data_IF_504927292503
#
_entry.id   IF_504927292503
#
_cell.length_a   1.000
_cell.length_b   1.000
_cell.length_c   1.000
_cell.angle_alpha   90.00
_cell.angle_beta   90.00
_cell.angle_gamma   90.00
#
_symmetry.space_group_name_H-M   'P 1'
#
loop_
_entity.id
_entity.type
_entity.pdbx_description
1 polymer ?
#
# COMPACT_ATOMS: atom_id res chain seq x y z
N UNK A 1 -12.56 -17.57 -28.26
CA UNK A 1 -11.06 -16.89 -28.41
C UNK A 1 -10.67 -16.53 -27.07
N UNK A 2 -9.49 -17.07 -26.74
CA UNK A 2 -9.37 -16.96 -25.14
C UNK A 2 -8.36 -15.53 -25.15
N UNK A 3 -9.08 -14.63 -24.61
CA UNK A 3 -8.24 -13.36 -24.74
C UNK A 3 -7.40 -13.42 -23.37
N UNK A 4 -5.91 -13.58 -23.58
CA UNK A 4 -5.14 -13.74 -22.80
C UNK A 4 -5.30 -12.52 -21.76
N UNK A 5 -5.61 -12.48 -20.78
CA UNK A 5 -5.36 -11.53 -19.79
C UNK A 5 -4.03 -10.98 -19.34
N UNK A 6 -3.56 -9.67 -19.92
CA UNK A 6 -2.31 -9.18 -19.57
C UNK A 6 -2.01 -8.87 -18.44
N UNK A 7 -1.13 -8.90 -17.69
CA UNK A 7 -0.82 -8.56 -16.40
C UNK A 7 -1.20 -7.09 -16.15
N UNK A 8 -0.75 -5.92 -16.96
CA UNK A 8 -1.76 -4.49 -17.07
C UNK A 8 -3.05 -4.98 -16.99
N UNK A 9 -4.04 -5.41 -17.72
CA UNK A 9 -5.85 -5.60 -17.34
C UNK A 9 -5.78 -6.41 -15.86
N UNK A 10 -5.15 -7.33 -15.45
CA UNK A 10 -5.27 -7.87 -14.30
C UNK A 10 -5.00 -6.76 -13.40
N UNK A 11 -4.06 -5.86 -13.48
CA UNK A 11 -3.89 -4.82 -12.56
C UNK A 11 -4.92 -4.13 -12.35
N UNK A 12 -5.85 -3.82 -13.62
CA UNK A 12 -6.45 -2.41 -13.86
C UNK A 12 -8.07 -2.87 -13.12
N UNK A 13 -8.48 -4.41 -13.50
CA UNK A 13 -8.99 -5.58 -12.84
C UNK A 13 -9.27 -4.84 -11.56
N UNK A 14 -8.09 -5.57 -10.77
CA UNK A 14 -7.39 -5.74 -9.59
C UNK A 14 -7.98 -4.47 -8.52
N UNK A 15 -7.17 -3.18 -9.30
CA UNK A 15 -7.88 -1.95 -8.63
C UNK A 15 -9.42 -1.39 -8.60
N UNK A 16 -10.33 -1.98 -9.76
CA UNK A 16 -11.22 -1.76 -9.87
C UNK A 16 -12.51 -2.44 -8.65
N UNK A 17 -12.28 -3.46 -8.80
CA UNK A 17 -12.83 -5.09 -7.93
C UNK A 17 -12.37 -4.12 -6.30
N UNK A 18 -11.11 -3.86 -5.72
CA UNK A 18 -10.54 -2.94 -4.73
C UNK A 18 -11.79 -1.91 -4.16
N UNK A 19 -11.81 -1.47 -5.39
CA UNK A 19 -12.85 0.34 -5.62
C UNK A 19 -14.39 0.15 -5.41
N UNK A 20 -14.89 -1.30 -5.96
CA UNK A 20 -16.24 -1.72 -5.84
C UNK A 20 -16.31 -2.66 -4.34
N UNK A 21 -15.48 -2.52 -3.59
CA UNK A 21 -15.39 -2.77 -2.09
C UNK A 21 -15.63 -4.62 -2.11
N UNK A 22 -14.75 -4.79 -2.99
CA UNK A 22 -14.51 -6.82 -3.00
C UNK A 22 -13.14 -6.54 -1.97
N UNK A 23 -13.59 -7.98 -0.81
CA UNK A 23 -12.85 -8.27 0.54
C UNK A 23 -11.41 -8.21 -0.05
N UNK A 24 -10.27 -7.97 0.67
CA UNK A 24 -9.32 -7.90 0.46
C UNK A 24 -8.57 -9.11 0.57
N UNK A 25 -9.09 -10.31 0.94
CA UNK A 25 -8.82 -11.53 1.15
C UNK A 25 -8.93 -12.66 -0.72
N UNK A 26 -10.36 -11.68 -0.96
CA UNK A 26 -10.04 -12.15 -2.59
C UNK A 26 -9.05 -11.45 -3.30
N UNK A 27 -9.04 -10.64 -2.85
CA UNK A 27 -8.00 -9.83 -4.15
C UNK A 27 -6.29 -10.23 -3.83
N UNK A 28 -5.95 -10.59 -2.78
CA UNK A 28 -4.93 -11.23 -2.39
C UNK A 28 -4.24 -12.22 -3.47
N UNK A 29 -4.62 -13.28 -3.76
CA UNK A 29 -4.19 -14.06 -5.25
C UNK A 29 -4.05 -13.87 -6.50
N UNK A 30 -4.83 -12.41 -6.56
CA UNK A 30 -4.49 -11.76 -8.10
C UNK A 30 -3.47 -10.85 -8.27
N UNK A 31 -3.32 -10.05 -6.59
CA UNK A 31 -2.15 -9.04 -6.83
C UNK A 31 -0.66 -10.25 -6.64
N UNK A 32 -0.84 -11.41 -5.67
CA UNK A 32 0.14 -12.45 -5.96
C UNK A 32 0.98 -12.53 -7.53
N UNK A 33 -0.65 -12.97 -8.11
CA UNK A 33 -0.27 -13.59 -9.38
C UNK A 33 0.71 -12.24 -10.62
N UNK A 34 -0.31 -11.08 -10.18
CA UNK A 34 0.18 -9.96 -10.77
C UNK A 34 2.21 -9.50 -10.61
N UNK A 35 2.01 -9.80 -8.88
CA UNK A 35 3.97 -9.33 -8.99
C UNK A 35 4.25 -10.58 -9.26
N UNK A 36 4.01 -12.17 -9.87
CA UNK A 36 4.63 -12.92 -10.34
C UNK A 36 5.29 -12.76 -11.46
N UNK A 37 4.20 -12.14 -12.05
CA UNK A 37 4.46 -12.08 -13.84
C UNK A 37 5.15 -10.41 -14.18
N UNK A 38 5.23 -9.41 -13.36
CA UNK A 38 5.93 -8.43 -12.94
C UNK A 38 6.31 -7.56 -12.30
N UNK A 39 7.62 -8.67 -11.67
CA UNK A 39 8.38 -8.58 -10.46
C UNK A 39 9.01 -7.08 -9.79
N UNK A 40 9.16 -6.55 -11.26
CA UNK A 40 9.08 -5.17 -11.63
C UNK A 40 8.72 -4.06 -11.33
N UNK A 41 7.16 -4.69 -10.44
CA UNK A 41 6.06 -3.44 -10.61
C UNK A 41 5.84 -2.94 -9.21
N UNK A 42 6.22 -1.80 -9.18
CA UNK A 42 6.57 -1.43 -7.94
C UNK A 42 4.96 -0.84 -7.19
N UNK A 43 4.19 -0.81 -8.61
CA UNK A 43 2.40 -0.31 -7.80
C UNK A 43 2.15 -1.66 -7.43
N UNK A 44 2.19 -2.84 -8.35
CA UNK A 44 1.95 -4.13 -7.38
C UNK A 44 1.86 -4.28 -6.20
N UNK A 45 3.31 -4.29 -6.21
CA UNK A 45 4.10 -4.71 -4.64
C UNK A 45 3.11 -3.43 -4.01
N UNK A 46 3.21 -2.35 -4.15
CA UNK A 46 2.04 -1.61 -3.29
C UNK A 46 1.22 -1.82 -2.89
N UNK A 47 0.38 -2.32 -3.73
CA UNK A 47 -1.05 -3.04 -3.44
C UNK A 47 -1.38 -4.07 -2.79
N UNK A 48 -0.16 -5.13 -3.36
CA UNK A 48 0.24 -6.56 -2.39
C UNK A 48 -0.25 -5.63 -0.87
N UNK A 49 0.74 -5.10 -0.55
CA UNK A 49 1.45 -4.72 0.90
C UNK A 49 0.49 -4.05 2.03
N UNK A 50 -0.97 -3.58 0.89
CA UNK A 50 -1.77 -2.88 0.96
C UNK A 50 -2.88 -3.53 1.86
N UNK A 51 -3.40 -4.28 0.88
CA UNK A 51 -4.05 -5.67 1.10
C UNK A 51 -3.41 -6.52 2.17
N UNK A 52 -2.36 -6.96 2.65
CA UNK A 52 -1.81 -7.68 3.80
C UNK A 52 -2.07 -7.10 4.99
N UNK A 53 -1.90 -5.53 5.04
CA UNK A 53 -2.22 -4.78 5.97
C UNK A 53 -3.37 -4.89 6.32
N UNK A 54 -4.34 -4.71 5.60
CA UNK A 54 -6.00 -4.72 6.04
C UNK A 54 -6.44 -6.15 6.38
N UNK A 55 -5.56 -7.40 6.55
CA UNK A 55 -6.05 -8.56 6.43
C UNK A 55 -5.18 -9.29 7.68
N UNK A 56 -4.46 -8.01 8.84
CA UNK A 56 -3.61 -8.27 9.80
C UNK A 56 -2.26 -9.33 9.67
N UNK A 57 -1.90 -9.05 8.18
CA UNK A 57 -0.68 -10.09 7.90
C UNK A 57 0.40 -9.31 7.80
N UNK A 58 0.71 -8.45 8.72
CA UNK A 58 2.02 -6.99 8.62
C UNK A 58 2.92 -7.74 8.00
N UNK A 59 3.53 -9.16 8.66
CA UNK A 59 4.67 -9.88 8.50
C UNK A 59 4.80 -10.13 6.63
N UNK A 60 3.87 -10.16 5.82
CA UNK A 60 3.70 -10.38 4.33
C UNK A 60 3.80 -8.75 4.09
N UNK A 61 2.98 -8.14 4.46
CA UNK A 61 2.88 -6.58 4.19
C UNK A 61 4.23 -6.05 4.30
N UNK A 62 4.98 -6.16 5.05
CA UNK A 62 6.41 -5.54 5.21
C UNK A 62 7.42 -6.25 4.10
N UNK A 63 7.32 -7.57 3.59
CA UNK A 63 7.99 -8.28 2.64
C UNK A 63 7.60 -7.23 1.36
N UNK A 64 6.35 -6.88 0.91
CA UNK A 64 5.83 -6.84 -0.14
C UNK A 64 6.37 -5.02 -0.17
N UNK A 65 5.88 -4.38 0.86
CA UNK A 65 6.48 -3.12 0.83
C UNK A 65 7.99 -2.41 0.92
N UNK A 66 8.70 -3.71 1.48
CA UNK A 66 9.96 -3.29 1.06
C UNK A 66 10.33 -3.60 -0.01
N UNK A 67 9.78 -4.61 -0.77
CA UNK A 67 10.08 -4.56 -2.00
C UNK A 67 9.77 -3.77 -2.89
N UNK A 68 8.41 -3.02 -2.59
CA UNK A 68 7.94 -1.54 -3.29
C UNK A 68 8.79 -0.12 -3.08
N UNK A 69 9.32 -0.71 -2.29
CA UNK A 69 10.25 0.88 -2.11
C UNK A 69 11.68 0.52 -2.33
N UNK A 70 11.63 -0.75 -2.74
CA UNK A 70 13.12 -1.03 -3.47
C UNK A 70 13.23 -0.64 -4.45
N UNK A 71 11.82 -0.78 -5.44
CA UNK A 71 11.33 -0.36 -7.20
C UNK A 71 11.19 1.04 -7.23
N UNK A 72 10.87 1.43 -6.05
CA UNK A 72 10.63 3.16 -6.18
C UNK A 72 10.09 3.69 -4.99
N UNK A 73 11.66 3.83 -4.59
CA UNK A 73 11.91 4.49 -3.01
C UNK A 73 11.62 6.26 -3.04
N UNK A 74 10.44 6.64 -4.15
CA UNK A 74 9.50 7.90 -3.63
C UNK A 74 8.29 7.96 -3.53
N UNK A 75 8.11 6.50 -3.79
CA UNK A 75 6.13 5.77 -3.80
C UNK A 75 5.77 6.57 -2.27
N UNK A 76 5.24 7.26 -2.00
CA UNK A 76 5.08 7.95 -0.22
C UNK A 76 3.77 7.22 0.56
N UNK A 77 3.17 6.22 -0.91
CA UNK A 77 1.88 5.34 -0.23
C UNK A 77 2.97 4.17 0.06
N UNK A 78 4.10 3.51 -0.61
CA UNK A 78 5.02 2.27 0.12
C UNK A 78 5.86 2.30 0.60
N UNK A 79 6.09 3.38 1.06
CA UNK A 79 6.73 4.07 2.27
C UNK A 79 5.82 3.82 3.61
N UNK A 80 4.53 4.30 3.24
CA UNK A 80 3.68 4.50 4.48
C UNK A 80 3.31 3.01 4.80
N UNK A 81 3.33 2.13 3.60
CA UNK A 81 2.70 0.77 3.98
C UNK A 81 3.99 -0.09 4.59
N UNK A 82 4.91 0.65 4.43
CA UNK A 82 6.16 -0.08 5.03
C UNK A 82 6.23 0.39 6.62
N UNK A 83 5.99 1.57 6.70
CA UNK A 83 6.21 2.06 7.74
C UNK A 83 4.56 1.76 8.69
N UNK A 84 4.08 1.39 8.61
CA UNK A 84 2.79 0.47 8.99
C UNK A 84 3.08 -0.92 9.49
N UNK A 85 3.49 -1.56 8.49
CA UNK A 85 4.25 -2.96 8.71
C UNK A 85 5.03 -2.81 9.80
N UNK A 86 5.81 -2.38 9.84
CA UNK A 86 6.88 -1.87 10.72
C UNK A 86 6.29 -1.86 12.46
N UNK A 87 4.92 -0.94 11.89
CA UNK A 87 5.16 -0.70 13.44
C UNK A 87 4.20 -1.92 14.36
N UNK A 88 3.32 -2.65 13.65
CA UNK A 88 2.63 -3.41 13.82
C UNK A 88 3.67 -4.89 13.85
N UNK A 89 4.89 -4.98 13.48
CA UNK A 89 6.02 -5.85 13.66
C UNK A 89 7.17 -5.66 14.51
N UNK A 90 6.51 -4.23 15.37
CA UNK A 90 7.75 -3.39 15.99
C UNK A 90 8.79 -3.32 15.72
N UNK A 91 9.07 -3.18 14.78
CA UNK A 91 10.56 -3.14 14.09
C UNK A 91 11.10 -1.57 14.04
N UNK A 92 12.16 -1.66 14.28
CA UNK A 92 12.75 -0.39 14.30
C UNK A 92 13.28 0.63 12.80
N UNK A 93 13.24 1.78 12.86
CA UNK A 93 13.32 2.88 11.52
C UNK A 93 12.11 3.21 10.62
N UNK A 94 11.16 3.48 11.69
CA UNK A 94 9.95 4.10 10.86
C UNK A 94 9.95 5.17 10.47
N UNK A 95 10.66 6.33 11.49
CA UNK A 95 10.94 7.32 11.02
C UNK A 95 11.70 8.12 9.64
N UNK A 96 12.73 7.48 9.21
CA UNK A 96 13.09 7.52 7.91
C UNK A 96 12.21 7.24 6.76
N UNK A 97 10.76 6.38 6.74
CA UNK A 97 10.36 6.41 5.81
C UNK A 97 8.82 7.45 5.90
N UNK A 98 8.73 8.13 6.91
CA UNK A 98 7.65 8.50 7.39
C UNK A 98 8.38 10.51 7.09
N UNK A 99 9.32 10.43 7.32
CA UNK A 99 10.17 11.84 6.94
C UNK A 99 10.08 11.74 5.28
N UNK A 100 10.49 10.34 4.39
CA UNK A 100 10.80 10.85 3.31
C UNK A 100 9.44 10.85 2.40
N UNK A 101 8.29 9.87 2.89
CA UNK A 101 6.99 10.54 2.73
C UNK A 101 6.45 11.28 2.69
N UNK A 102 6.52 12.39 3.82
CA UNK A 102 6.17 13.74 4.21
C UNK A 102 7.20 14.60 3.49
N UNK A 103 8.22 14.55 2.81
CA UNK A 103 8.63 15.19 1.86
C UNK A 103 8.37 15.33 0.56
N UNK A 104 7.60 13.87 -0.16
CA UNK A 104 7.06 14.04 -1.33
C UNK A 104 5.87 14.56 -1.33
N UNK A 105 4.94 14.40 -0.82
CA UNK A 105 3.96 14.99 -0.51
C UNK A 105 3.78 16.44 0.18
N UNK A 106 4.60 16.59 0.45
CA UNK A 106 4.92 18.19 0.74
C UNK A 106 5.22 19.31 -0.43
N UNK A 107 5.30 18.01 -1.61
CA UNK A 107 5.97 18.86 -3.13
C UNK A 107 5.40 18.80 -4.32
N UNK A 108 4.18 17.55 -3.55
CA UNK A 108 3.13 17.15 -4.70
C UNK A 108 1.62 17.12 -3.99
N UNK A 109 0.91 18.20 -4.46
CA UNK A 109 -0.61 18.15 -3.92
C UNK A 109 -1.41 16.66 -3.93
N UNK A 110 -1.02 16.65 -5.60
CA UNK A 110 -2.09 15.15 -6.11
C UNK A 110 -1.56 13.98 -5.14
N UNK A 111 0.04 13.88 -5.20
CA UNK A 111 0.13 12.63 -4.10
C UNK A 111 0.06 12.43 -2.61
N UNK A 112 -0.14 13.88 -2.12
CA UNK A 112 -1.04 14.49 -0.85
C UNK A 112 -2.29 14.11 -0.72
N UNK A 113 -3.25 14.35 -2.22
CA UNK A 113 -4.31 13.93 -1.40
C UNK A 113 -4.74 12.72 -1.96
N UNK A 114 -4.14 12.00 -3.02
CA UNK A 114 -3.85 10.46 -2.92
C UNK A 114 -3.61 9.33 -1.87
N UNK A 115 -3.06 10.01 -1.00
CA UNK A 115 -2.40 9.80 0.25
C UNK A 115 -3.36 9.88 1.12
N UNK A 116 -4.01 10.77 1.29
CA UNK A 116 -4.94 11.33 2.16
C UNK A 116 -6.38 9.92 2.04
N UNK A 117 -6.42 10.15 0.51
CA UNK A 117 -7.93 9.37 0.52
C UNK A 117 -7.61 7.93 0.98
N UNK A 118 -6.19 7.24 0.22
CA UNK A 118 -5.92 5.80 0.70
C UNK A 118 -5.63 5.17 2.35
N UNK A 119 -5.29 6.69 3.17
CA UNK A 119 -5.65 6.35 4.79
C UNK A 119 -6.95 5.78 5.33
N UNK A 120 -7.61 7.15 4.36
CA UNK A 120 -9.35 7.56 4.87
C UNK A 120 -9.91 6.48 4.38
N UNK A 121 -9.65 5.40 2.96
CA UNK A 121 -10.26 4.59 2.73
C UNK A 121 -9.82 2.80 3.62
N UNK A 122 -8.46 3.39 4.22
CA UNK A 122 -8.08 2.31 5.07
C UNK A 122 -8.73 2.32 6.22
N UNK A 123 -8.96 3.22 7.18
CA UNK A 123 -9.66 3.34 8.19
C UNK A 123 -11.38 3.51 7.73
N UNK A 124 -11.52 3.56 6.97
CA UNK A 124 -13.14 2.76 6.53
C UNK A 124 -13.33 1.35 6.52
N UNK A 125 -12.19 0.98 5.93
CA UNK A 125 -11.93 -1.04 5.81
C UNK A 125 -12.02 -1.33 7.04
N UNK A 126 -11.03 -0.82 7.42
CA UNK A 126 -10.46 -1.67 8.94
C UNK A 126 -10.19 -0.21 10.44
N UNK A 127 -11.37 -0.47 10.87
CA UNK A 127 -11.30 0.68 12.05
C UNK A 127 -10.95 0.48 13.11
N UNK A 128 -10.35 1.52 13.66
CA UNK A 128 -9.50 0.81 15.47
C UNK A 128 -8.08 0.97 14.55
N UNK A 129 -7.83 1.06 13.86
CA UNK A 129 -6.43 0.83 12.94
C UNK A 129 -4.79 2.09 13.80
N UNK A 130 -4.93 1.64 15.06
CA UNK A 130 -4.17 2.75 15.89
C UNK A 130 -2.61 2.72 15.32
N UNK A 131 -2.24 2.13 14.26
CA UNK A 131 -0.78 2.63 13.60
C UNK A 131 -0.72 3.58 12.80
N UNK A 132 -2.51 3.06 11.86
CA UNK A 132 -2.98 4.13 11.18
C UNK A 132 -3.25 5.25 11.66
N UNK A 133 -3.81 5.42 12.07
CA UNK A 133 -4.11 7.04 13.04
C UNK A 133 -2.71 7.18 13.67
N UNK A 134 -1.66 6.70 14.16
CA UNK A 134 -0.50 7.37 14.60
C UNK A 134 -0.20 7.85 13.82
N UNK A 135 0.56 7.07 12.26
CA UNK A 135 0.90 7.97 11.21
C UNK A 135 0.27 8.82 10.23
N UNK A 136 -1.32 8.63 10.13
CA UNK A 136 -1.84 9.96 9.86
C UNK A 136 -1.47 11.12 10.37
N UNK A 137 -2.26 11.28 11.80
CA UNK A 137 -1.13 12.66 12.68
C UNK A 137 0.26 12.87 12.44
N UNK A 138 1.48 11.97 12.35
CA UNK A 138 2.57 12.56 11.64
C UNK A 138 2.48 13.21 10.24
N UNK A 139 1.85 12.59 9.40
CA UNK A 139 2.01 13.24 8.34
C UNK A 139 0.96 14.17 7.94
N UNK A 140 -0.18 14.51 8.45
CA UNK A 140 -1.46 15.46 8.41
C UNK A 140 -1.34 16.10 9.82
N UNK A 141 -0.66 16.71 10.48
CA UNK A 141 -0.87 17.38 11.87
C UNK A 141 -1.89 18.34 11.49
N UNK A 142 -2.89 18.78 12.37
CA UNK A 142 -3.92 19.59 12.77
C UNK A 142 -3.25 21.04 12.67
#
# INVERSE_FOLDING_TARGET
MSFTETPESLFEDGIRRYQAGEPPADLVPLFQSICERQPRSSASWTCLSWLYLLLDEPRQAMKAAQRAVKLNPQDPQARVNLALAMLETDTKGVRQHIDIALRVITVSAELRQDLRESLADGQKRKPNWASLDRIQNWLFPI
#
